data_IF_750854770665
#
_entry.id   IF_750854770665
#
_cell.length_a   1.000
_cell.length_b   1.000
_cell.length_c   1.000
_cell.angle_alpha   90.00
_cell.angle_beta   90.00
_cell.angle_gamma   90.00
#
_symmetry.space_group_name_H-M   'P 1'
#
loop_
_entity.id
_entity.type
_entity.pdbx_description
1 polymer ?
#
# COMPACT_ATOMS: atom_id res chain seq x y z
N UNK A 1 11.92 7.57 -23.98
CA UNK A 1 12.05 9.30 -24.02
C UNK A 1 11.32 9.75 -23.29
N UNK A 2 10.40 9.01 -22.36
CA UNK A 2 9.61 9.96 -21.26
C UNK A 2 10.82 10.30 -20.08
N UNK A 3 11.50 9.40 -19.91
CA UNK A 3 12.44 9.48 -18.48
C UNK A 3 13.30 10.57 -18.93
N UNK A 4 14.02 10.75 -20.01
CA UNK A 4 14.58 12.51 -20.49
C UNK A 4 13.82 13.20 -20.73
N UNK A 5 12.69 13.22 -20.95
CA UNK A 5 11.68 14.51 -20.79
C UNK A 5 11.33 14.85 -19.15
N UNK A 6 11.35 13.45 -17.97
CA UNK A 6 11.05 13.87 -16.90
C UNK A 6 12.88 14.77 -16.11
N UNK A 7 13.84 14.11 -17.09
CA UNK A 7 15.28 14.69 -16.15
C UNK A 7 15.44 16.04 -16.51
N UNK A 8 15.10 16.60 -17.86
CA UNK A 8 14.73 17.99 -19.00
C UNK A 8 13.76 18.92 -17.52
N UNK A 9 12.82 18.66 -17.25
CA UNK A 9 11.62 18.90 -16.85
C UNK A 9 12.47 19.01 -15.31
N UNK A 10 13.00 18.21 -14.50
CA UNK A 10 13.22 18.59 -13.38
C UNK A 10 14.97 19.61 -13.02
N UNK A 11 15.72 19.30 -14.38
CA UNK A 11 16.51 20.66 -14.48
C UNK A 11 16.12 22.02 -14.62
N UNK A 12 14.88 21.88 -15.58
CA UNK A 12 14.10 23.12 -15.78
C UNK A 12 13.45 23.56 -14.39
N UNK A 13 13.48 23.04 -13.49
CA UNK A 13 12.97 23.46 -11.99
C UNK A 13 11.35 22.64 -11.87
N UNK A 14 11.09 21.54 -12.44
CA UNK A 14 9.89 20.62 -11.93
C UNK A 14 10.17 20.94 -10.33
N UNK A 15 8.89 20.55 -9.74
CA UNK A 15 8.93 20.55 -8.10
C UNK A 15 8.78 18.90 -7.98
N UNK A 16 7.84 18.06 -9.08
CA UNK A 16 7.23 17.07 -8.80
C UNK A 16 8.02 16.35 -10.07
N UNK A 17 8.20 15.38 -10.87
CA UNK A 17 8.23 14.34 -12.21
C UNK A 17 7.82 13.13 -11.80
N UNK A 18 6.79 12.75 -12.26
CA UNK A 18 6.50 11.19 -12.64
C UNK A 18 7.26 10.37 -13.95
N UNK A 19 7.90 9.20 -14.24
CA UNK A 19 8.24 8.80 -15.29
C UNK A 19 7.42 7.12 -14.93
N UNK A 20 7.13 6.96 -16.48
CA UNK A 20 6.65 5.74 -16.87
C UNK A 20 7.44 4.87 -17.30
N UNK A 21 7.42 3.38 -16.38
CA UNK A 21 9.00 2.75 -16.50
C UNK A 21 8.47 1.24 -17.21
N UNK A 22 8.89 0.77 -18.38
CA UNK A 22 8.52 -0.19 -18.31
C UNK A 22 9.13 -1.80 -18.32
N UNK A 23 10.95 -1.03 -17.75
CA UNK A 23 11.70 -2.05 -17.30
C UNK A 23 11.74 -1.42 -15.61
N UNK A 24 11.65 -2.55 -14.99
CA UNK A 24 11.84 -1.95 -12.87
C UNK A 24 13.45 -2.00 -12.54
N UNK A 25 13.73 -2.70 -13.56
CA UNK A 25 15.33 -2.45 -13.00
C UNK A 25 16.13 -1.35 -13.17
N UNK A 26 15.55 -0.16 -13.66
CA UNK A 26 16.25 1.49 -14.24
C UNK A 26 14.92 2.19 -12.94
N UNK A 27 14.55 1.48 -12.37
CA UNK A 27 14.11 2.38 -10.47
C UNK A 27 15.17 3.10 -10.35
N UNK A 28 16.34 2.43 -9.70
CA UNK A 28 17.28 2.91 -9.37
C UNK A 28 17.90 3.99 -9.71
N UNK A 29 18.55 3.85 -10.99
CA UNK A 29 19.03 4.74 -12.03
C UNK A 29 18.18 6.04 -12.07
N UNK A 30 16.71 5.91 -11.67
CA UNK A 30 16.58 7.02 -12.14
C UNK A 30 16.25 7.72 -10.54
N UNK A 31 16.20 7.24 -10.07
CA UNK A 31 15.97 7.76 -8.41
C UNK A 31 17.33 8.58 -8.28
N UNK A 32 18.63 7.90 -8.67
CA UNK A 32 19.61 8.80 -8.17
C UNK A 32 19.90 9.96 -9.77
N UNK A 33 18.87 9.66 -10.95
CA UNK A 33 19.08 10.42 -11.91
C UNK A 33 17.79 11.95 -11.10
N UNK A 34 17.66 11.44 -9.79
CA UNK A 34 16.26 13.09 -9.56
C UNK A 34 15.12 13.24 -9.73
N UNK A 35 14.48 11.72 -10.68
CA UNK A 35 13.20 11.41 -10.90
C UNK A 35 12.84 10.93 -9.54
N UNK A 36 11.61 11.78 -9.00
CA UNK A 36 10.81 11.74 -7.97
C UNK A 36 9.90 10.16 -8.08
N UNK A 37 9.42 10.31 -8.90
CA UNK A 37 7.76 8.84 -8.78
C UNK A 37 8.45 7.96 -10.20
N UNK A 38 8.50 7.20 -9.84
CA UNK A 38 8.62 5.66 -11.37
C UNK A 38 7.72 4.89 -10.94
N UNK A 39 6.67 4.88 -12.13
CA UNK A 39 5.32 3.91 -12.30
C UNK A 39 5.57 3.08 -13.34
N UNK A 40 5.49 1.38 -13.44
CA UNK A 40 5.25 0.61 -14.46
C UNK A 40 3.68 0.13 -14.19
N UNK A 41 3.33 0.46 -15.44
CA UNK A 41 1.83 -0.23 -15.80
C UNK A 41 1.89 -1.76 -15.96
N UNK A 42 2.83 -2.53 -16.06
CA UNK A 42 3.01 -3.59 -15.55
C UNK A 42 2.08 -3.89 -14.47
N UNK A 43 2.95 -3.25 -13.39
CA UNK A 43 3.28 -3.65 -11.88
C UNK A 43 1.44 -3.26 -11.32
N UNK A 44 1.25 -1.72 -11.93
CA UNK A 44 0.20 -0.99 -11.52
C UNK A 44 -1.08 -2.18 -11.91
N UNK A 45 -1.26 -2.66 -13.17
CA UNK A 45 -2.20 -3.45 -14.07
C UNK A 45 -2.08 -5.18 -12.83
N UNK A 46 -1.06 -5.39 -12.35
CA UNK A 46 -1.01 -6.87 -11.81
C UNK A 46 -1.34 -6.36 -10.53
N UNK A 47 -1.30 -5.47 -9.86
CA UNK A 47 -1.74 -4.85 -8.23
C UNK A 47 -3.51 -4.78 -8.56
N UNK A 48 -3.51 -4.06 -9.60
CA UNK A 48 -5.11 -4.10 -9.54
C UNK A 48 -5.90 -5.36 -9.52
N UNK A 49 -5.00 -6.39 -10.72
CA UNK A 49 -5.69 -7.49 -10.86
C UNK A 49 -5.86 -8.41 -9.19
N UNK A 50 -4.52 -8.06 -8.94
CA UNK A 50 -4.69 -9.22 -7.34
C UNK A 50 -5.04 -8.13 -6.18
N UNK A 51 -5.74 -7.10 -5.93
CA UNK A 51 -6.66 -6.31 -5.33
C UNK A 51 -7.99 -7.10 -5.52
N UNK A 52 -8.63 -7.05 -6.77
CA UNK A 52 -9.61 -7.76 -7.15
C UNK A 52 -9.69 -9.45 -6.69
N UNK A 53 -8.85 -9.98 -6.60
CA UNK A 53 -8.91 -10.97 -6.64
C UNK A 53 -8.57 -11.43 -5.21
N UNK A 54 -7.84 -10.79 -3.82
CA UNK A 54 -7.59 -10.51 -2.89
C UNK A 54 -8.34 -9.96 -1.95
N UNK A 55 -10.19 -9.55 -2.61
CA UNK A 55 -11.12 -9.29 -1.49
C UNK A 55 -10.37 -7.82 -1.45
N UNK A 56 -10.09 -6.83 -2.05
CA UNK A 56 -10.09 -5.11 -1.72
C UNK A 56 -8.43 -5.10 -1.29
N UNK A 57 -7.84 -6.04 -0.74
CA UNK A 57 -6.44 -5.96 -0.21
C UNK A 57 -5.78 -5.15 -1.64
N UNK A 58 -4.99 -4.19 -1.44
CA UNK A 58 -4.15 -3.20 -2.22
C UNK A 58 -2.37 -3.46 -1.52
N UNK A 59 -1.67 -4.17 -2.24
CA UNK A 59 -0.20 -4.26 -1.72
C UNK A 59 0.45 -2.49 -2.19
N UNK A 60 1.03 -1.90 -1.48
CA UNK A 60 0.84 -0.73 -1.81
C UNK A 60 2.92 -0.28 -1.88
N UNK A 61 3.67 -1.04 -1.40
CA UNK A 61 4.63 -1.26 -1.58
C UNK A 61 5.43 -2.76 -1.29
N UNK A 62 6.56 -3.18 -1.53
CA UNK A 62 7.36 -4.55 -1.16
C UNK A 62 7.95 -4.09 -1.25
N UNK A 63 9.15 -5.09 0.33
CA UNK A 63 10.59 -4.59 0.28
C UNK A 63 11.22 -5.75 -0.31
N UNK A 64 12.12 -5.47 -0.92
CA UNK A 64 12.82 -6.81 -2.03
C UNK A 64 13.83 -8.02 -0.74
N UNK A 65 13.57 -7.74 0.45
CA UNK A 65 14.43 -8.30 1.03
C UNK A 65 13.92 -9.46 2.54
N UNK A 66 12.87 -9.54 2.80
CA UNK A 66 12.13 -9.78 3.72
C UNK A 66 10.61 -10.22 3.46
N UNK A 67 10.25 -10.46 2.52
CA UNK A 67 8.87 -11.09 2.38
C UNK A 67 7.44 -10.10 2.74
N UNK A 68 8.04 -9.00 3.01
CA UNK A 68 7.07 -7.65 4.21
C UNK A 68 7.07 -6.86 3.05
N UNK A 69 5.32 -6.69 3.15
CA UNK A 69 4.99 -5.68 2.45
C UNK A 69 3.94 -4.79 2.88
N UNK A 70 3.74 -3.55 2.35
CA UNK A 70 2.64 -2.64 3.02
C UNK A 70 1.58 -3.11 1.81
N UNK A 71 0.42 -3.17 2.81
CA UNK A 71 -1.12 -2.79 2.52
C UNK A 71 -1.74 -2.42 2.45
N UNK A 72 -2.96 -1.66 2.14
CA UNK A 72 -4.07 -1.54 2.25
C UNK A 72 -5.03 -1.89 2.19
N UNK A 73 -6.48 -1.69 2.82
CA UNK A 73 -7.69 -1.89 3.31
C UNK A 73 -8.95 -1.40 3.42
N UNK A 74 -9.62 -1.62 2.95
CA UNK A 74 -11.33 -0.66 3.42
C UNK A 74 -11.82 -1.92 3.92
N UNK A 75 -12.12 -1.30 5.65
CA UNK A 75 -13.18 -2.20 6.33
C UNK A 75 -14.00 -1.95 5.82
N UNK A 76 -14.77 -3.47 6.02
CA UNK A 76 -15.77 -3.53 5.22
C UNK A 76 -17.30 -3.79 6.62
N UNK A 77 -18.30 -2.84 6.05
CA UNK A 77 -19.39 -2.88 6.97
C UNK A 77 -19.29 -4.43 7.90
N UNK A 78 -19.81 -5.84 7.39
CA UNK A 78 -19.89 -7.21 8.03
C UNK A 78 -18.66 -7.47 8.60
N UNK A 79 -17.45 -6.95 8.17
CA UNK A 79 -15.73 -7.30 8.66
C UNK A 79 -15.95 -7.87 10.19
N UNK A 80 -15.42 -8.65 10.77
CA UNK A 80 -14.68 -9.02 12.13
C UNK A 80 -13.92 -7.75 12.69
N UNK A 81 -13.34 -6.96 12.06
CA UNK A 81 -12.49 -5.59 12.62
C UNK A 81 -13.60 -4.71 12.78
N UNK A 82 -14.69 -4.79 12.36
CA UNK A 82 -15.40 -3.41 12.13
C UNK A 82 -16.23 -3.26 13.90
N UNK A 83 -15.89 -1.83 14.50
CA UNK A 83 -16.28 -1.90 16.00
C UNK A 83 -14.96 -2.44 16.99
N UNK A 84 -14.06 -2.99 16.55
CA UNK A 84 -13.26 -3.78 17.87
C UNK A 84 -12.09 -2.70 17.30
N UNK A 85 -10.89 -3.07 18.45
CA UNK A 85 -10.00 -1.85 18.76
C UNK A 85 -8.91 -3.05 17.87
N UNK A 86 -7.53 -2.39 17.82
CA UNK A 86 -6.88 -3.03 16.65
C UNK A 86 -6.05 -4.24 18.33
N UNK A 87 -5.72 -4.38 19.54
CA UNK A 87 -5.61 -5.02 20.30
C UNK A 87 -6.60 -6.14 20.60
N UNK A 88 -7.50 -5.56 20.05
CA UNK A 88 -8.86 -6.93 20.09
C UNK A 88 -9.00 -8.13 19.04
N UNK A 89 -8.24 -7.67 17.83
CA UNK A 89 -8.21 -8.15 16.27
C UNK A 89 -7.57 -9.08 16.36
N UNK A 90 -6.33 -9.72 17.39
CA UNK A 90 -5.79 -10.89 17.39
C UNK A 90 -4.58 -11.29 16.01
N UNK A 91 -4.52 -10.18 15.67
CA UNK A 91 -3.12 -9.93 14.27
C UNK A 91 -2.38 -11.20 14.29
N UNK A 92 -2.26 -11.31 12.96
CA UNK A 92 -0.36 -12.75 13.03
C UNK A 92 0.50 -11.73 14.08
N UNK A 93 1.49 -12.62 14.32
CA UNK A 93 3.01 -12.07 14.78
C UNK A 93 3.58 -11.13 14.04
N UNK A 94 3.96 -10.42 13.65
CA UNK A 94 4.74 -9.29 13.04
C UNK A 94 3.64 -8.75 12.12
N UNK A 95 2.72 -8.38 12.02
CA UNK A 95 1.72 -7.44 11.55
C UNK A 95 1.29 -6.24 12.56
N UNK A 96 1.78 -5.31 11.51
CA UNK A 96 1.82 -3.71 12.44
C UNK A 96 0.46 -3.01 11.17
N UNK A 97 -0.10 -2.43 12.40
CA UNK A 97 -1.51 -1.26 11.62
C UNK A 97 -0.16 0.00 12.02
N UNK A 98 -0.04 0.48 10.60
CA UNK A 98 1.01 1.30 10.66
C UNK A 98 -0.26 3.17 10.57
N UNK A 99 -1.61 3.31 9.76
CA UNK A 99 -2.06 4.42 9.76
C UNK A 99 -3.51 3.44 9.49
N UNK A 100 -4.61 4.57 10.21
CA UNK A 100 -5.87 4.18 9.92
C UNK A 100 -6.20 5.95 9.32
N UNK A 101 -6.77 5.66 7.79
CA UNK A 101 -7.57 6.62 7.35
C UNK A 101 -9.22 6.89 7.13
N UNK A 102 -9.53 7.84 8.13
CA UNK A 102 -11.07 7.81 8.62
C UNK A 102 -11.32 9.15 7.76
N UNK A 103 -12.17 9.63 6.98
CA UNK A 103 -12.60 10.56 5.93
C UNK A 103 -11.52 11.37 5.60
N UNK A 104 -10.23 10.63 5.22
CA UNK A 104 -9.91 11.27 4.21
C UNK A 104 -8.37 12.07 5.25
N UNK A 105 -9.11 11.59 6.70
CA UNK A 105 -7.93 12.05 7.58
C UNK A 105 -6.74 10.82 8.30
N UNK A 106 -5.92 10.76 8.00
CA UNK A 106 -4.97 9.89 8.40
C UNK A 106 -4.93 10.04 10.42
N UNK A 107 -4.53 8.85 11.13
CA UNK A 107 -4.00 8.66 12.02
C UNK A 107 -3.57 7.40 12.26
N UNK A 108 -2.18 7.70 13.51
CA UNK A 108 -1.62 6.28 13.57
C UNK A 108 -2.15 5.17 14.41
N UNK A 109 -1.95 3.78 13.82
CA UNK A 109 -2.74 2.72 14.34
C UNK A 109 -2.27 2.61 16.07
N UNK A 110 -2.77 2.81 16.36
CA UNK A 110 -2.46 2.32 18.26
C UNK A 110 -3.51 0.99 18.86
N UNK A 111 -3.22 0.53 19.42
CA UNK A 111 -3.81 -0.75 20.24
C UNK A 111 -4.93 -0.43 20.78
N UNK A 112 -5.10 0.57 21.46
CA UNK A 112 -6.59 1.18 21.78
C UNK A 112 -7.67 1.91 20.34
N UNK A 113 -7.20 1.78 19.30
CA UNK A 113 -7.63 2.56 17.94
C UNK A 113 -8.82 1.81 17.98
N UNK A 114 -9.93 1.87 17.83
CA UNK A 114 -11.09 1.33 17.27
C UNK A 114 -11.04 1.61 16.05
N UNK A 115 -11.48 0.64 14.69
CA UNK A 115 -11.73 0.68 13.41
C UNK A 115 -13.31 0.61 13.04
N UNK A 116 -13.75 1.21 11.93
CA UNK A 116 -15.14 1.36 11.68
C UNK A 116 -15.12 1.26 10.20
N UNK A 117 -16.38 0.67 9.65
CA UNK A 117 -16.45 -0.01 8.31
C UNK A 117 -16.22 1.66 7.33
N UNK A 118 -15.61 1.30 6.60
CA UNK A 118 -15.32 2.38 5.67
C UNK A 118 -13.67 2.85 5.62
N UNK A 119 -13.28 2.58 6.99
CA UNK A 119 -11.53 2.86 7.23
C UNK A 119 -10.68 2.31 6.29
N UNK A 120 -9.83 3.47 6.00
CA UNK A 120 -8.85 2.27 4.78
C UNK A 120 -7.63 2.19 5.94
N UNK A 121 -7.23 0.89 6.31
CA UNK A 121 -6.49 0.56 6.60
C UNK A 121 -4.89 -0.01 6.01
N UNK A 122 -4.26 1.12 6.66
CA UNK A 122 -2.61 0.36 6.06
C UNK A 122 -1.53 -0.28 6.74
N UNK A 123 -1.56 -1.21 6.53
CA UNK A 123 -0.71 -2.42 7.66
C UNK A 123 0.65 -3.10 6.91
N UNK A 124 1.62 -3.14 7.63
CA UNK A 124 3.14 -3.81 7.29
C UNK A 124 2.68 -5.63 7.61
N UNK A 125 2.80 -6.45 7.04
CA UNK A 125 2.95 -7.71 6.93
C UNK A 125 3.38 -8.62 6.38
N UNK A 126 3.81 -9.98 6.22
CA UNK A 126 4.25 -10.82 5.57
C UNK A 126 3.60 -11.17 4.85
N UNK A 127 3.57 -11.91 3.39
CA UNK A 127 3.22 -12.14 2.16
C UNK A 127 1.85 -13.27 2.34
N UNK A 128 1.91 -14.29 2.84
CA UNK A 128 1.74 -15.61 3.70
C UNK A 128 0.15 -15.37 4.13
N UNK A 129 0.29 -13.58 5.08
CA UNK A 129 -0.40 -13.61 5.91
C UNK A 129 -1.58 -12.92 5.87
N UNK A 130 -1.32 -12.41 4.31
CA UNK A 130 -2.57 -11.80 3.51
C UNK A 130 -3.82 -11.99 3.43
N UNK A 131 -4.07 -13.41 3.29
CA UNK A 131 -5.45 -13.81 3.13
C UNK A 131 -6.51 -13.92 4.47
N UNK A 132 -5.61 -14.09 5.11
CA UNK A 132 -5.86 -14.41 6.69
C UNK A 132 -6.33 -12.73 6.71
N UNK A 133 -5.40 -12.04 6.92
CA UNK A 133 -5.82 -10.65 6.96
C UNK A 133 -7.30 -9.97 6.27
N UNK A 134 -7.18 -10.07 4.97
CA UNK A 134 -8.02 -9.86 4.08
C UNK A 134 -9.33 -10.24 4.81
N UNK A 135 -10.08 -11.76 4.61
CA UNK A 135 -11.04 -12.04 5.76
C UNK A 135 -11.39 -11.00 6.72
N UNK A 136 -10.58 -10.99 7.71
CA UNK A 136 -10.32 -10.29 8.95
C UNK A 136 -11.54 -8.73 8.91
N UNK A 137 -10.23 -8.23 7.49
CA UNK A 137 -10.64 -6.89 7.34
C UNK A 137 -12.18 -6.86 6.50
N UNK A 138 -12.22 -7.43 5.69
CA UNK A 138 -13.18 -7.32 4.61
C UNK A 138 -14.50 -8.24 5.23
N UNK A 139 -14.44 -9.20 5.77
CA UNK A 139 -15.39 -9.88 6.40
C UNK A 139 -16.04 -10.98 4.80
N UNK A 140 -15.35 -11.56 3.75
CA UNK A 140 -15.61 -12.18 2.33
C UNK A 140 -14.68 -13.23 3.37
#
# INVERSE_FOLDING_TARGET
>A
DNILACLFAKKAGAKETIAVLHRLELRHLLRDAGVDVAISPRTASANEVLRMLRGGVSAVATSLDDDIEIYEVEVGHGSKANGKTISELGLPHDTLIAAIVRDGKPQIGRGYSELQAFDHVVFVAHGKDVSELSQLFTGS
#
